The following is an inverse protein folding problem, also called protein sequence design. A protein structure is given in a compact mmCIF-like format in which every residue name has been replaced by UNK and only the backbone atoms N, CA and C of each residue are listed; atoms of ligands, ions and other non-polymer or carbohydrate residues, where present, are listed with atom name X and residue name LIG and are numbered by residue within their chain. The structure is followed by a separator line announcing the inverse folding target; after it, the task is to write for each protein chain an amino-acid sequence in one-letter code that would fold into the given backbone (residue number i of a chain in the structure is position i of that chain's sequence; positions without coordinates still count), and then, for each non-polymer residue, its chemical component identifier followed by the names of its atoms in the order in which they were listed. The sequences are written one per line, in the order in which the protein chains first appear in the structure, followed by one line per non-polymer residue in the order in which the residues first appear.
data_IF_154692312702
#
_entry.id   IF_154692312702
#
_cell.length_a   1.000
_cell.length_b   1.000
_cell.length_c   1.000
_cell.angle_alpha   90.00
_cell.angle_beta   90.00
_cell.angle_gamma   90.00
#
_symmetry.space_group_name_H-M   'P 1'
#
loop_
_entity.id
_entity.type
_entity.pdbx_description
1 polymer ?
#
# COMPACT_ATOMS: atom_id res chain seq x y z
N UNK A 1 -1.10 10.58 -5.76
CA UNK A 1 -1.58 10.04 -6.56
C UNK A 1 -2.61 9.50 -7.49
N UNK A 2 -3.64 9.69 -6.25
CA UNK A 2 -5.13 9.78 -6.39
C UNK A 2 -5.71 11.11 -7.00
N UNK A 3 -4.83 12.49 -7.03
CA UNK A 3 -5.08 13.49 -7.56
C UNK A 3 -5.07 13.34 -9.35
N UNK A 4 -3.68 13.15 -9.40
CA UNK A 4 -3.33 13.34 -10.64
C UNK A 4 -4.04 12.07 -11.64
N UNK A 5 -4.34 10.83 -10.82
CA UNK A 5 -5.29 9.90 -11.71
C UNK A 5 -6.68 9.88 -11.94
N UNK A 6 -7.74 10.98 -11.02
CA UNK A 6 -8.96 11.33 -10.61
C UNK A 6 -9.55 9.44 -10.17
N UNK A 7 -8.18 9.03 -9.40
CA UNK A 7 -9.46 8.16 -8.56
C UNK A 7 -9.46 8.05 -6.95
N UNK A 8 -10.46 7.60 -6.55
CA UNK A 8 -10.27 7.16 -5.00
C UNK A 8 -9.84 6.38 -4.48
N UNK A 9 -9.76 6.36 -3.35
CA UNK A 9 -8.81 5.31 -2.24
C UNK A 9 -9.77 3.95 -2.74
N UNK A 10 -11.02 4.25 -2.51
CA UNK A 10 -11.89 3.49 -3.17
C UNK A 10 -12.30 2.16 -4.37
N UNK A 11 -11.45 3.06 -5.34
CA UNK A 11 -11.44 2.29 -6.31
C UNK A 11 -10.33 1.19 -6.41
N UNK A 12 -9.39 0.94 -5.33
CA UNK A 12 -8.54 -0.18 -5.03
C UNK A 12 -9.27 -1.62 -4.52
N UNK A 13 -8.47 -2.49 -5.19
CA UNK A 13 -9.02 -3.63 -4.65
C UNK A 13 -8.17 -4.36 -3.23
N UNK A 14 -7.23 -3.96 -3.72
CA UNK A 14 -5.78 -4.56 -2.58
C UNK A 14 -4.94 -2.90 -2.40
N UNK A 15 -4.51 -2.49 -1.29
CA UNK A 15 -3.15 -1.92 -0.70
C UNK A 15 -2.37 -2.38 -0.02
N UNK A 16 -1.14 -2.12 -0.39
CA UNK A 16 0.35 -2.36 0.03
C UNK A 16 0.94 -1.11 1.09
N UNK A 17 0.53 -0.33 2.42
CA UNK A 17 0.91 0.66 2.82
C UNK A 17 2.41 0.42 3.77
N UNK A 18 3.46 0.64 3.45
CA UNK A 18 4.10 0.49 3.93
C UNK A 18 4.00 0.69 5.44
N UNK A 19 4.50 0.11 6.93
CA UNK A 19 3.82 0.39 7.86
C UNK A 19 5.82 0.72 8.65
N UNK A 20 6.33 2.04 8.53
CA UNK A 20 7.13 2.56 8.93
C UNK A 20 7.17 2.77 10.30
N UNK A 21 6.30 2.98 10.57
CA UNK A 21 5.65 3.28 12.05
C UNK A 21 4.32 3.19 12.36
N UNK A 22 3.64 2.21 13.74
CA UNK A 22 2.32 2.05 13.75
C UNK A 22 1.08 3.14 13.47
N UNK A 23 1.96 4.16 14.37
CA UNK A 23 0.88 5.69 15.10
C UNK A 23 0.74 6.39 13.23
N UNK A 24 2.04 6.28 12.54
CA UNK A 24 1.54 6.86 11.01
C UNK A 24 1.08 5.85 10.55
N UNK A 25 0.95 4.82 10.72
CA UNK A 25 0.12 3.82 9.63
C UNK A 25 -1.37 3.71 9.96
N UNK A 26 -1.74 4.11 11.51
CA UNK A 26 -3.43 4.63 11.62
C UNK A 26 -3.45 5.53 11.21
N UNK A 27 -2.67 6.70 11.56
CA UNK A 27 -3.30 8.28 11.06
C UNK A 27 -3.33 8.21 9.29
N UNK A 28 -2.50 7.47 8.20
CA UNK A 28 -2.43 7.74 6.86
C UNK A 28 -3.79 6.71 6.53
N UNK A 29 -4.48 5.57 7.50
CA UNK A 29 -5.45 4.88 7.23
C UNK A 29 -7.09 5.42 7.78
N UNK A 30 -6.47 5.97 8.51
CA UNK A 30 -8.24 7.25 9.35
C UNK A 30 -8.38 8.71 8.03
N UNK A 31 -7.03 8.99 7.97
CA UNK A 31 -7.01 10.18 7.02
C UNK A 31 -7.77 9.49 5.66
N UNK A 32 -7.32 8.53 5.38
CA UNK A 32 -7.88 8.55 3.48
C UNK A 32 -9.02 7.38 3.55
N UNK A 33 -9.13 7.18 4.53
CA UNK A 33 -10.46 6.17 4.70
C UNK A 33 -10.47 5.06 4.48
N UNK A 34 -8.98 3.89 4.74
CA UNK A 34 -8.67 2.83 3.86
C UNK A 34 -10.06 1.97 4.81
N UNK A 35 -10.20 0.80 4.25
CA UNK A 35 -10.74 -0.34 4.37
C UNK A 35 -10.29 -1.31 5.00
N UNK A 36 -9.69 -1.17 6.08
CA UNK A 36 -8.95 -2.46 6.60
C UNK A 36 -8.78 -4.03 6.00
N UNK A 37 -9.70 -4.05 5.31
CA UNK A 37 -9.79 -5.72 4.76
C UNK A 37 -9.05 -5.58 3.40
N UNK A 38 -8.35 -4.42 2.72
CA UNK A 38 -7.66 -4.43 1.82
C UNK A 38 -6.41 -3.98 2.00
N UNK A 39 -6.58 -3.72 3.16
CA UNK A 39 -4.51 -3.28 3.53
C UNK A 39 -3.68 -4.20 4.48
N UNK A 40 -2.84 -4.15 3.45
CA UNK A 40 -2.30 -5.19 4.20
C UNK A 40 -2.61 -6.87 4.41
N UNK A 41 -3.22 -7.21 3.55
CA UNK A 41 -4.02 -8.30 4.05
C UNK A 41 -2.73 -9.74 4.11
N UNK A 42 -1.86 -9.08 3.72
CA UNK A 42 -0.39 -10.34 4.75
C UNK A 42 -0.03 -10.25 5.44
N UNK A 43 -0.27 -8.94 5.91
CA UNK A 43 0.59 -8.46 7.14
C UNK A 43 1.57 -7.20 6.59
N UNK A 44 2.06 -6.36 7.45
CA UNK A 44 3.18 -4.99 6.97
C UNK A 44 4.09 -5.33 8.00
N UNK A 45 5.07 -4.30 8.00
CA UNK A 45 6.46 -4.10 8.38
C UNK A 45 6.52 -4.62 9.88
N UNK A 46 5.19 -4.20 10.69
CA UNK A 46 5.19 -4.63 12.16
C UNK A 46 5.75 -5.78 12.47
N UNK A 47 4.89 -6.78 11.55
CA UNK A 47 4.82 -7.98 11.53
C UNK A 47 6.21 -8.53 10.39
N UNK A 48 6.72 -7.92 9.09
CA UNK A 48 7.39 -8.38 8.79
C UNK A 48 9.14 -8.21 8.48
N UNK A 49 9.20 -6.77 9.04
CA UNK A 49 10.11 -6.02 9.46
C UNK A 49 10.16 -4.95 8.38
N UNK A 50 10.96 -3.96 8.32
CA UNK A 50 11.01 -2.53 7.38
C UNK A 50 12.82 -2.51 6.89
N UNK A 51 13.25 -3.45 5.83
CA UNK A 51 14.43 -3.60 5.40
C UNK A 51 14.48 -2.62 4.24
N UNK A 52 14.83 -1.14 4.88
CA UNK A 52 14.85 0.88 4.38
C UNK A 52 15.17 0.24 2.41
N UNK A 53 16.31 -0.61 2.81
CA UNK A 53 16.83 -0.31 0.92
C UNK A 53 15.88 -1.31 0.34
N UNK A 54 14.94 -2.16 0.38
CA UNK A 54 14.28 -3.11 -0.01
C UNK A 54 12.66 -3.14 -0.21
N UNK A 55 12.16 -1.90 0.69
CA UNK A 55 10.66 -2.02 1.50
C UNK A 55 10.12 -2.12 0.03
N UNK A 56 10.33 -0.91 -0.83
CA UNK A 56 9.62 -0.46 -2.04
C UNK A 56 9.25 -1.62 -2.59
N UNK A 57 10.43 -2.89 -2.98
CA UNK A 57 10.27 -3.76 -3.60
C UNK A 57 9.43 -4.48 -2.69
N UNK A 58 9.51 -5.26 -1.66
CA UNK A 58 8.73 -6.09 -0.90
C UNK A 58 7.22 -5.37 -0.44
N UNK A 59 6.77 -4.53 -0.84
CA UNK A 59 5.19 -4.12 -0.77
C UNK A 59 4.73 -4.53 -2.26
N UNK A 60 5.53 -3.95 -3.25
CA UNK A 60 4.97 -3.76 -4.35
C UNK A 60 4.90 -5.61 -5.03
N UNK A 61 5.93 -6.39 -4.84
CA UNK A 61 5.67 -7.61 -4.88
C UNK A 61 4.31 -8.78 -4.24
N UNK A 62 4.35 -8.34 -2.41
CA UNK A 62 3.49 -8.88 -1.96
C UNK A 62 2.25 -8.46 -3.01
N UNK A 63 1.98 -7.41 -3.31
CA UNK A 63 0.36 -6.69 -4.03
C UNK A 63 0.03 -7.50 -4.95
N UNK A 64 1.35 -7.77 -5.97
CA UNK A 64 1.30 -8.25 -7.33
C UNK A 64 1.06 -9.63 -7.18
N UNK A 65 1.73 -10.39 -6.03
CA UNK A 65 1.43 -11.59 -5.79
C UNK A 65 -0.43 -12.17 -5.41
N UNK A 66 -0.76 -11.54 -4.52
CA UNK A 66 -1.84 -11.10 -3.61
C UNK A 66 -3.04 -11.09 -4.80
N UNK A 67 -2.85 -9.65 -5.92
CA UNK A 67 -3.92 -9.65 -6.47
C UNK A 67 -4.15 -10.48 -8.16
N UNK A 68 -2.59 -11.29 -8.19
CA UNK A 68 -3.27 -12.86 -8.62
C UNK A 68 -3.75 -13.97 -8.25
N UNK A 69 -3.33 -13.93 -6.81
CA UNK A 69 -4.11 -15.33 -6.03
C UNK A 69 -6.03 -14.81 -5.74
N UNK A 70 -6.26 -13.28 -5.67
CA UNK A 70 -7.37 -12.98 -5.74
C UNK A 70 -8.05 -12.55 -6.95
N UNK A 71 -7.62 -12.37 -8.02
CA UNK A 71 -8.38 -11.90 -9.19
C UNK A 71 -8.55 -10.82 -9.13
N UNK A 72 -7.98 -9.90 -8.00
CA UNK A 72 -7.96 -8.15 -8.37
C UNK A 72 -7.69 -7.49 -9.56
N UNK A 73 -8.07 -6.75 -9.50
CA UNK A 73 -7.98 -5.95 -10.86
C UNK A 73 -6.95 -4.86 -10.62
N UNK A 74 -7.06 -3.60 -9.90
CA UNK A 74 -6.19 -2.28 -9.04
C UNK A 74 -5.89 -2.44 -7.96
N UNK A 75 -4.25 -2.34 -7.90
CA UNK A 75 -3.60 -2.28 -6.41
C UNK A 75 -3.03 -0.99 -6.40
N UNK A 76 -2.39 -0.72 -4.76
CA UNK A 76 -1.94 0.41 -4.43
C UNK A 76 -0.84 0.01 -3.76
N UNK A 77 0.41 0.61 -3.78
CA UNK A 77 1.40 0.17 -3.39
C UNK A 77 1.44 1.79 -2.62
N UNK A 78 2.12 2.01 -1.42
CA UNK A 78 2.57 2.94 -0.61
C UNK A 78 3.50 2.66 0.06
N UNK A 79 4.59 4.49 0.39
CA UNK A 79 5.23 4.26 1.18
C UNK A 79 5.76 5.28 1.46
N UNK A 80 6.57 5.72 2.70
CA UNK A 80 6.86 7.04 3.29
C UNK A 80 8.55 7.13 2.74
N UNK A 81 8.85 8.65 2.59
CA UNK A 81 10.66 8.28 2.54
C UNK A 81 11.01 9.07 3.49
N UNK A 82 12.35 9.34 3.83
CA UNK A 82 12.71 10.49 4.41
C UNK A 82 12.82 11.71 4.56
N UNK A 83 12.59 13.02 5.33
CA UNK A 83 12.47 13.99 4.71
C UNK A 83 10.51 14.46 4.53
N UNK A 84 9.90 13.26 5.01
CA UNK A 84 8.44 14.18 5.10
C UNK A 84 7.76 13.54 4.02
N UNK A 85 8.89 12.76 3.00
CA UNK A 85 8.07 12.55 1.28
C UNK A 85 7.54 11.11 1.57
N UNK A 86 6.31 10.77 0.06
CA UNK A 86 5.99 9.45 -0.34
C UNK A 86 6.23 9.14 -1.35
N UNK A 87 6.41 8.09 -1.35
CA UNK A 87 6.02 7.40 -3.08
C UNK A 87 5.07 6.54 -3.17
N UNK A 88 4.24 6.44 -4.72
CA UNK A 88 3.15 5.66 -4.52
C UNK A 88 3.49 5.20 -6.05
N UNK A 89 2.41 3.87 -5.88
CA UNK A 89 3.17 3.18 -7.57
C UNK A 89 0.79 2.38 -7.31
N UNK A 90 0.31 2.72 -8.65
CA UNK A 90 -0.86 2.43 -8.71
C UNK A 90 -0.36 1.36 -9.93
N UNK A 91 -1.19 0.31 -9.63
CA UNK A 91 -1.27 -0.97 -10.50
C UNK A 91 -2.25 -1.80 -10.95
N UNK A 92 -2.25 -1.91 -11.93
CA UNK A 92 -3.23 -2.43 -13.13
C UNK A 92 -3.63 -3.45 -13.56
N UNK A 93 -4.70 -4.70 -13.76
CA UNK A 93 -4.28 -5.70 -14.81
C UNK A 93 -5.70 -6.10 -15.23
N UNK A 94 -5.79 -6.55 -15.95
CA UNK A 94 -7.28 -6.89 -17.27
C UNK A 94 -8.03 -8.03 -16.80
#
# INVERSE_FOLDING_TARGET
VLAKTGMSIDDFDLIEANEAFAAQSLAVGRELGINPEKLNVNGGAIALGHPVGASGCRILVTLLHEMQKRDAKKGLATLCIGGGMGCSTIVERD
#
